data_IF_479835604268
#
_entry.id   IF_479835604268
#
_cell.length_a   1.000
_cell.length_b   1.000
_cell.length_c   1.000
_cell.angle_alpha   90.00
_cell.angle_beta   90.00
_cell.angle_gamma   90.00
#
_symmetry.space_group_name_H-M   'P 1'
#
loop_
_entity.id
_entity.type
_entity.pdbx_description
1 polymer ?
#
# COMPACT_ATOMS: atom_id res chain seq x y z
N UNK A 1 -1.93 -0.19 -19.04
CA UNK A 1 -1.58 -0.76 -17.80
C UNK A 1 -2.06 -0.36 -16.70
N UNK A 2 -2.11 -1.49 -15.37
CA UNK A 2 -1.95 -1.04 -14.27
C UNK A 2 -1.02 -0.89 -13.80
N UNK A 3 -0.83 0.12 -13.21
CA UNK A 3 0.23 1.17 -12.79
C UNK A 3 0.38 0.28 -11.30
N UNK A 4 1.35 -0.28 -11.08
CA UNK A 4 1.77 -1.48 -9.90
C UNK A 4 2.12 -0.51 -8.47
N UNK A 5 2.50 0.86 -8.67
CA UNK A 5 3.07 1.37 -7.93
C UNK A 5 2.50 1.46 -6.73
N UNK A 6 3.36 1.53 -5.48
CA UNK A 6 2.89 1.60 -4.07
C UNK A 6 2.07 3.00 -3.71
N UNK A 7 2.46 3.75 -4.37
CA UNK A 7 1.45 5.09 -4.34
C UNK A 7 0.12 4.83 -5.02
N UNK A 8 -0.19 4.56 -6.45
CA UNK A 8 -1.33 4.03 -7.07
C UNK A 8 -2.29 2.59 -5.99
N UNK A 9 -1.64 2.15 -5.37
CA UNK A 9 -1.82 0.79 -4.78
C UNK A 9 -3.13 1.40 -3.40
N UNK A 10 -2.38 2.78 -2.60
CA UNK A 10 -2.64 2.98 -1.63
C UNK A 10 -4.12 4.29 -1.90
N UNK A 11 -3.89 4.63 -3.70
CA UNK A 11 -5.24 5.48 -3.40
C UNK A 11 -6.61 5.30 -3.92
N UNK A 12 -6.87 3.85 -4.19
CA UNK A 12 -7.41 3.01 -5.09
C UNK A 12 -8.88 3.14 -3.98
N UNK A 13 -9.97 3.82 -4.14
CA UNK A 13 -11.17 4.09 -4.15
C UNK A 13 -11.92 3.20 -4.64
N UNK A 14 -12.90 1.80 -4.59
CA UNK A 14 -13.49 0.89 -5.22
C UNK A 14 -14.71 1.77 -5.53
N UNK A 15 -15.20 1.63 -6.32
CA UNK A 15 -16.12 1.79 -6.79
C UNK A 15 -17.34 0.63 -6.68
N UNK A 16 -18.24 1.11 -6.35
CA UNK A 16 -19.54 0.00 -5.60
C UNK A 16 -19.50 -1.29 -7.11
N UNK A 17 -19.89 -0.38 -8.48
CA UNK A 17 -20.53 -1.36 -9.36
C UNK A 17 -19.36 -1.64 -10.03
N UNK A 18 -17.95 -1.47 -9.43
CA UNK A 18 -16.65 -2.65 -9.58
C UNK A 18 -16.76 -3.83 -9.19
N UNK A 19 -17.33 -4.21 -8.32
CA UNK A 19 -17.45 -5.04 -7.27
C UNK A 19 -18.52 -6.64 -7.40
N UNK A 20 -17.93 -6.85 -9.11
CA UNK A 20 -17.96 -7.97 -10.29
C UNK A 20 -17.33 -9.06 -10.27
N UNK A 21 -17.45 -10.20 -9.93
CA UNK A 21 -16.79 -11.22 -9.98
C UNK A 21 -17.53 -12.19 -11.34
N UNK A 22 -16.92 -12.07 -12.28
CA UNK A 22 -17.49 -13.15 -13.58
C UNK A 22 -17.21 -14.99 -12.97
N UNK A 23 -18.25 -15.17 -13.71
CA UNK A 23 -17.70 -17.04 -13.39
C UNK A 23 -16.29 -17.40 -13.76
N UNK A 24 -15.78 -16.73 -15.08
CA UNK A 24 -14.55 -17.20 -15.64
C UNK A 24 -13.43 -16.78 -14.58
N UNK A 25 -13.22 -15.58 -14.77
CA UNK A 25 -12.54 -14.78 -13.26
C UNK A 25 -12.70 -15.57 -12.59
N UNK A 26 -13.43 -16.07 -11.55
CA UNK A 26 -13.87 -16.86 -10.22
C UNK A 26 -12.59 -17.95 -10.75
N UNK A 27 -13.14 -18.72 -11.45
CA UNK A 27 -12.33 -20.17 -11.56
C UNK A 27 -10.62 -19.89 -11.85
N UNK A 28 -9.91 -19.29 -12.20
CA UNK A 28 -8.80 -18.31 -12.50
C UNK A 28 -8.55 -17.81 -10.90
N UNK A 29 -8.85 -17.36 -9.95
CA UNK A 29 -8.82 -16.65 -9.06
C UNK A 29 -8.61 -17.86 -8.17
N UNK A 30 -9.41 -19.07 -8.15
CA UNK A 30 -9.56 -20.16 -7.39
C UNK A 30 -8.40 -20.77 -7.52
N UNK A 31 -8.18 -21.06 -8.56
CA UNK A 31 -7.00 -21.96 -9.05
C UNK A 31 -5.28 -21.16 -8.39
N UNK A 32 -5.44 -20.29 -8.24
CA UNK A 32 -4.30 -19.45 -8.24
C UNK A 32 -3.94 -18.99 -6.55
N UNK A 33 -5.58 -18.95 -5.77
CA UNK A 33 -5.22 -19.38 -4.50
C UNK A 33 -5.22 -20.42 -4.02
N UNK A 34 -5.76 -21.64 -4.27
CA UNK A 34 -5.27 -22.93 -4.03
C UNK A 34 -4.28 -23.37 -4.36
N UNK A 35 -3.08 -22.56 -5.35
CA UNK A 35 -1.76 -23.08 -5.16
C UNK A 35 -1.00 -21.97 -4.36
N UNK A 36 -1.61 -20.88 -3.49
CA UNK A 36 -1.19 -20.42 -2.40
C UNK A 36 -1.45 -20.92 -1.37
N UNK A 37 -2.90 -21.82 -1.22
CA UNK A 37 -2.49 -22.55 -0.48
C UNK A 37 -1.95 -23.81 0.46
N UNK A 38 -1.45 -24.38 -1.01
CA UNK A 38 0.06 -25.59 -1.36
C UNK A 38 0.87 -25.25 -0.61
N UNK A 39 1.13 -23.94 -1.53
CA UNK A 39 2.85 -23.59 -1.00
C UNK A 39 2.94 -22.85 0.15
N UNK A 40 1.82 -22.39 1.30
CA UNK A 40 1.54 -21.54 2.74
C UNK A 40 1.26 -23.36 3.63
N UNK A 41 1.18 -24.59 2.60
CA UNK A 41 1.01 -25.78 3.96
C UNK A 41 2.42 -26.35 3.87
N UNK A 42 3.36 -26.07 2.97
CA UNK A 42 5.07 -26.26 2.93
C UNK A 42 5.40 -26.34 4.44
N UNK A 43 6.53 -27.26 4.98
CA UNK A 43 6.96 -27.14 5.99
C UNK A 43 7.82 -26.37 6.26
N UNK A 44 8.81 -25.92 5.36
CA UNK A 44 9.63 -24.92 5.14
C UNK A 44 9.11 -22.94 5.13
N UNK A 45 7.76 -23.24 5.11
CA UNK A 45 6.95 -21.60 5.75
C UNK A 45 7.20 -21.47 7.26
N UNK A 46 7.03 -23.14 8.07
CA UNK A 46 6.87 -22.83 9.43
C UNK A 46 8.82 -22.81 9.88
N UNK A 47 9.87 -23.12 9.03
CA UNK A 47 10.81 -22.98 9.19
C UNK A 47 11.30 -21.00 9.32
N UNK A 48 10.79 -20.95 8.18
CA UNK A 48 11.11 -19.73 7.57
C UNK A 48 10.44 -18.52 9.09
N UNK A 49 9.02 -18.74 9.26
CA UNK A 49 8.37 -18.36 10.07
C UNK A 49 9.42 -18.15 11.56
N UNK A 50 9.43 -19.38 11.77
CA UNK A 50 10.38 -18.91 13.14
C UNK A 50 11.59 -18.68 12.99
N UNK A 51 12.63 -18.83 12.32
CA UNK A 51 13.63 -18.18 11.75
C UNK A 51 13.43 -16.43 11.63
N UNK A 52 11.88 -15.44 10.95
CA UNK A 52 11.97 -14.38 11.44
C UNK A 52 11.59 -14.09 13.04
N UNK A 53 10.78 -14.59 13.62
CA UNK A 53 10.95 -14.40 15.10
C UNK A 53 11.74 -14.22 15.56
N UNK A 54 13.02 -15.87 15.71
CA UNK A 54 14.10 -15.21 16.49
C UNK A 54 14.93 -14.19 15.75
N UNK A 55 15.08 -13.63 14.49
CA UNK A 55 15.62 -12.86 13.98
C UNK A 55 15.31 -10.93 14.77
N UNK A 56 13.89 -11.36 15.01
CA UNK A 56 13.00 -9.93 15.81
C UNK A 56 13.71 -9.40 16.71
N UNK A 57 13.75 -11.25 17.67
CA UNK A 57 14.35 -11.34 18.81
C UNK A 57 15.90 -11.20 19.07
N UNK A 58 16.42 -10.44 18.19
CA UNK A 58 17.67 -10.39 18.21
C UNK A 58 18.49 -11.80 18.63
N UNK A 59 18.36 -12.86 18.36
CA UNK A 59 19.17 -14.12 18.60
C UNK A 59 19.70 -14.58 16.78
N UNK A 60 20.54 -15.11 17.30
CA UNK A 60 22.22 -15.15 16.25
C UNK A 60 21.25 -16.31 15.49
N UNK A 61 21.06 -15.71 14.20
CA UNK A 61 20.29 -16.91 13.48
C UNK A 61 21.28 -16.74 12.27
N UNK A 62 21.35 -17.26 11.01
CA UNK A 62 21.75 -17.11 9.70
C UNK A 62 21.04 -15.81 9.37
N UNK A 63 21.40 -14.87 8.35
CA UNK A 63 20.81 -13.90 7.47
C UNK A 63 19.60 -14.57 7.02
N UNK A 64 18.61 -12.85 7.32
CA UNK A 64 17.50 -13.31 6.32
C UNK A 64 17.57 -12.25 5.37
N UNK A 65 16.88 -13.20 4.45
CA UNK A 65 17.36 -12.36 2.84
C UNK A 65 15.38 -12.13 2.15
N UNK A 66 14.86 -10.51 2.47
CA UNK A 66 13.70 -10.45 1.92
C UNK A 66 13.96 -9.65 0.09
N UNK A 67 13.06 -9.95 -0.57
CA UNK A 67 13.32 -9.25 -2.16
C UNK A 67 11.79 -9.22 -2.27
N UNK A 68 11.43 -7.80 -2.22
CA UNK A 68 10.35 -6.82 -3.34
C UNK A 68 11.14 -6.13 -4.23
N UNK A 69 10.57 -6.53 -5.64
CA UNK A 69 10.91 -5.94 -6.87
C UNK A 69 10.46 -4.83 -6.73
N UNK A 70 9.41 -4.04 -6.18
CA UNK A 70 8.74 -2.64 -6.40
C UNK A 70 8.06 -2.81 -7.80
N UNK A 71 8.71 -2.07 -8.53
CA UNK A 71 8.56 -1.68 -10.21
C UNK A 71 8.82 -2.28 -10.91
N UNK A 72 9.72 -3.24 -10.67
CA UNK A 72 9.97 -4.34 -11.62
C UNK A 72 9.08 -5.75 -11.20
N UNK A 73 8.42 -5.96 -10.85
CA UNK A 73 6.43 -6.15 -10.60
C UNK A 73 5.96 -6.04 -12.35
N UNK A 74 6.25 -5.10 -12.73
CA UNK A 74 6.12 -4.75 -14.25
C UNK A 74 6.40 -5.75 -15.50
N UNK A 75 7.77 -6.04 -15.28
CA UNK A 75 8.19 -7.02 -15.64
C UNK A 75 8.42 -8.48 -15.80
N UNK A 76 8.14 -8.96 -14.44
CA UNK A 76 8.01 -9.92 -13.81
C UNK A 76 6.25 -10.57 -13.97
N UNK A 77 5.51 -9.58 -13.91
CA UNK A 77 3.89 -10.29 -13.99
C UNK A 77 3.35 -9.25 -15.10
N UNK A 78 3.67 -9.31 -16.15
CA UNK A 78 3.46 -8.45 -17.77
C UNK A 78 1.53 -8.46 -17.36
N UNK A 79 0.89 -7.68 -18.13
CA UNK A 79 -0.32 -7.47 -18.57
C UNK A 79 -0.69 -8.64 -19.14
N UNK A 80 0.07 -9.21 -19.99
CA UNK A 80 -0.46 -10.38 -20.71
C UNK A 80 -0.30 -11.82 -20.24
N UNK A 81 -0.30 -11.52 -19.61
CA UNK A 81 -0.36 -12.87 -18.22
C UNK A 81 -1.52 -13.14 -17.19
N UNK A 82 -2.20 -11.61 -17.31
CA UNK A 82 -3.55 -11.59 -16.88
C UNK A 82 -4.29 -12.06 -17.41
N UNK A 83 -5.04 -13.14 -17.36
CA UNK A 83 -6.17 -13.66 -17.83
C UNK A 83 -7.39 -12.90 -17.42
N UNK A 84 -7.80 -12.37 -15.97
CA UNK A 84 -8.95 -11.95 -15.53
C UNK A 84 -8.92 -11.37 -16.82
N UNK A 85 -10.93 -10.82 -17.11
CA UNK A 85 -11.52 -9.66 -17.52
C UNK A 85 -11.78 -8.20 -16.59
N UNK A 86 -12.35 -9.02 -15.25
CA UNK A 86 -13.28 -7.82 -14.32
C UNK A 86 -11.81 -7.44 -14.24
N UNK A 87 -12.25 -5.65 -13.61
CA UNK A 87 -11.08 -4.88 -13.40
C UNK A 87 -10.81 -5.37 -11.77
N UNK A 88 -11.70 -5.50 -10.90
CA UNK A 88 -11.26 -6.03 -9.40
C UNK A 88 -10.72 -7.65 -9.81
N UNK A 89 -11.18 -8.03 -10.69
CA UNK A 89 -10.37 -9.40 -10.62
C UNK A 89 -8.96 -9.55 -11.30
N UNK A 90 -8.72 -8.65 -12.01
CA UNK A 90 -7.39 -8.66 -12.15
C UNK A 90 -6.04 -8.02 -11.35
N UNK A 91 -7.02 -7.28 -10.48
CA UNK A 91 -6.51 -6.55 -9.07
C UNK A 91 -5.54 -7.90 -8.16
N UNK A 92 -7.02 -8.70 -8.17
CA UNK A 92 -6.69 -10.08 -7.29
C UNK A 92 -6.11 -10.95 -7.88
N UNK A 93 -5.95 -11.22 -8.96
CA UNK A 93 -4.97 -12.25 -9.77
C UNK A 93 -3.75 -11.76 -9.93
N UNK A 94 -3.41 -10.11 -10.19
CA UNK A 94 -2.08 -9.76 -9.82
C UNK A 94 -1.48 -9.85 -8.54
N UNK A 95 -2.31 -9.87 -7.57
CA UNK A 95 -1.83 -9.90 -5.81
C UNK A 95 -1.58 -11.51 -5.71
N UNK A 96 -2.69 -12.47 -6.19
CA UNK A 96 -2.40 -13.67 -6.05
C UNK A 96 -0.65 -14.14 -7.12
N UNK A 97 -0.59 -13.99 -7.88
CA UNK A 97 0.20 -14.03 -8.78
C UNK A 97 2.00 -13.90 -8.20
N UNK A 98 1.51 -12.40 -7.60
CA UNK A 98 2.71 -11.86 -6.79
C UNK A 98 3.30 -12.86 -5.67
N UNK A 99 2.15 -12.92 -4.82
CA UNK A 99 2.13 -14.37 -3.93
C UNK A 99 2.78 -15.88 -4.17
N UNK A 100 2.20 -16.24 -5.22
CA UNK A 100 3.05 -17.58 -6.49
C UNK A 100 4.14 -17.14 -6.40
N UNK A 101 4.84 -16.52 -7.00
CA UNK A 101 6.29 -15.73 -7.69
C UNK A 101 7.26 -15.51 -6.35
N UNK A 102 6.89 -15.11 -5.34
CA UNK A 102 7.20 -15.19 -4.20
C UNK A 102 7.44 -16.73 -3.68
N UNK A 103 6.40 -17.53 -3.82
CA UNK A 103 6.57 -18.80 -2.93
C UNK A 103 7.43 -19.99 -3.78
N UNK A 104 7.45 -19.79 -5.42
CA UNK A 104 7.97 -20.44 -6.10
C UNK A 104 9.39 -20.05 -6.95
N UNK A 105 9.59 -18.90 -7.10
CA UNK A 105 10.86 -18.63 -7.84
C UNK A 105 11.57 -17.47 -7.14
N UNK A 106 11.23 -16.31 -6.37
CA UNK A 106 12.07 -15.42 -5.71
C UNK A 106 13.47 -15.37 -5.13
N UNK A 107 12.39 -17.37 -4.23
CA UNK A 107 13.91 -17.43 -3.44
C UNK A 107 14.76 -17.15 -2.04
N UNK A 108 13.73 -15.95 -1.50
CA UNK A 108 14.11 -14.84 -0.61
C UNK A 108 13.21 -16.00 0.55
N UNK A 109 13.69 -15.38 2.19
CA UNK A 109 12.99 -16.25 2.92
C UNK A 109 11.81 -15.13 3.47
N UNK A 110 11.06 -14.92 2.33
CA UNK A 110 9.33 -14.26 2.69
C UNK A 110 8.88 -15.68 3.13
N UNK A 111 7.77 -15.58 4.08
CA UNK A 111 6.66 -16.41 4.11
C UNK A 111 5.68 -16.36 3.49
N UNK A 112 5.40 -17.47 2.70
CA UNK A 112 3.98 -17.43 2.30
C UNK A 112 3.05 -17.65 3.67
N UNK A 113 2.11 -16.76 3.58
CA UNK A 113 0.70 -17.22 4.44
C UNK A 113 -0.58 -17.29 3.73
N UNK A 114 -1.62 -18.26 4.64
CA UNK A 114 -2.99 -18.64 4.07
C UNK A 114 -3.68 -17.75 3.97
N UNK A 115 -3.40 -16.50 3.48
CA UNK A 115 -4.47 -15.29 4.10
C UNK A 115 -4.33 -14.45 2.75
N UNK A 116 -6.13 -14.03 2.85
CA UNK A 116 -6.37 -13.08 1.44
C UNK A 116 -6.33 -11.62 2.15
N UNK A 117 -6.27 -10.71 2.09
CA UNK A 117 -6.53 -9.67 2.61
C UNK A 117 -6.78 -8.56 2.34
N UNK A 118 -8.32 -7.84 2.39
CA UNK A 118 -8.86 -6.86 1.96
C UNK A 118 -8.73 -5.60 2.60
N UNK A 119 -8.43 -4.43 1.74
CA UNK A 119 -8.18 -3.22 2.67
C UNK A 119 -9.63 -2.61 2.74
N UNK A 120 -9.47 -1.27 3.27
CA UNK A 120 -10.04 -0.97 3.96
C UNK A 120 -10.81 -0.01 2.51
N UNK A 121 -12.04 0.12 2.39
CA UNK A 121 -12.41 1.22 1.29
C UNK A 121 -12.62 2.64 2.27
N UNK A 122 -11.35 3.25 1.51
CA UNK A 122 -11.69 4.70 2.20
C UNK A 122 -11.45 5.99 1.14
N UNK A 123 -11.36 7.41 1.96
CA UNK A 123 -11.10 8.38 1.02
C UNK A 123 -10.59 8.95 2.38
N UNK A 124 -9.31 9.92 1.75
CA UNK A 124 -8.54 10.87 2.64
C UNK A 124 -8.00 12.09 2.29
N UNK A 125 -8.74 13.13 2.67
CA UNK A 125 -8.20 14.41 1.95
C UNK A 125 -6.70 14.83 2.16
N UNK A 126 -6.44 16.04 1.52
CA UNK A 126 -5.31 16.69 1.68
C UNK A 126 -4.86 17.45 2.45
N UNK A 127 -3.32 17.85 2.74
CA UNK A 127 -2.81 18.95 3.37
C UNK A 127 -3.49 20.59 3.28
N UNK A 128 -4.70 20.75 2.35
CA UNK A 128 -5.23 22.01 2.44
C UNK A 128 -4.27 22.52 0.98
N UNK A 129 -2.89 22.38 0.31
CA UNK A 129 -2.12 22.22 -0.52
C UNK A 129 -1.80 21.17 -1.23
N UNK A 130 -1.85 21.05 -2.87
CA UNK A 130 -1.35 19.91 -3.63
C UNK A 130 -0.18 20.58 -4.63
N UNK A 131 0.61 19.94 -4.91
CA UNK A 131 1.74 19.91 -5.67
C UNK A 131 1.14 19.74 -7.45
N UNK A 132 1.70 20.84 -8.39
CA UNK A 132 1.44 19.95 -9.26
C UNK A 132 2.43 19.48 -10.27
N UNK A 133 2.50 18.10 -10.18
CA UNK A 133 3.16 17.42 -11.35
C UNK A 133 3.93 17.86 -12.07
N UNK A 134 5.12 17.45 -12.94
CA UNK A 134 5.35 18.04 -14.66
C UNK A 134 6.42 17.16 -15.03
N UNK A 135 5.51 16.56 -15.75
CA UNK A 135 5.92 14.67 -16.50
C UNK A 135 5.94 13.64 -15.74
N UNK A 136 6.60 12.29 -16.08
CA UNK A 136 6.33 11.55 -15.46
C UNK A 136 5.57 10.16 -16.33
N UNK A 137 5.21 10.29 -17.49
CA UNK A 137 5.06 9.99 -18.77
C UNK A 137 5.78 8.67 -19.00
N UNK A 138 4.93 7.47 -19.33
CA UNK A 138 5.73 6.28 -19.29
C UNK A 138 6.41 5.87 -18.33
N UNK A 139 6.67 6.17 -16.82
CA UNK A 139 7.30 5.76 -16.13
C UNK A 139 8.89 6.50 -16.06
N UNK A 140 8.57 7.57 -16.81
CA UNK A 140 9.62 8.42 -16.77
C UNK A 140 9.94 9.29 -15.43
N UNK A 141 11.26 10.04 -15.43
CA UNK A 141 11.41 10.88 -14.01
C UNK A 141 10.55 12.33 -14.14
N UNK A 142 9.99 12.33 -13.34
CA UNK A 142 9.19 13.54 -12.93
C UNK A 142 9.58 15.04 -12.00
N UNK A 143 9.13 16.18 -12.08
CA UNK A 143 9.39 17.52 -11.21
C UNK A 143 8.16 17.72 -10.96
N UNK A 144 7.65 18.45 -9.68
CA UNK A 144 6.63 19.12 -9.16
C UNK A 144 6.83 20.57 -9.11
N UNK A 145 5.81 20.86 -8.97
CA UNK A 145 5.59 22.28 -8.64
C UNK A 145 5.36 22.17 -6.75
N UNK A 146 6.22 23.13 -5.97
CA UNK A 146 5.74 22.75 -4.69
C UNK A 146 4.68 24.25 -4.44
N UNK A 147 3.65 23.93 -3.69
CA UNK A 147 2.38 24.76 -3.46
C UNK A 147 3.00 26.02 -2.39
N UNK A 148 3.77 25.48 -1.44
CA UNK A 148 3.82 26.64 -0.39
C UNK A 148 5.06 27.46 -0.97
N UNK A 149 4.66 28.46 -1.15
CA UNK A 149 5.61 29.62 -1.94
C UNK A 149 6.18 30.36 -0.62
N UNK A 150 5.46 30.66 0.49
CA UNK A 150 5.97 31.76 1.53
C UNK A 150 5.28 31.03 2.89
N UNK A 151 6.03 31.21 4.12
CA UNK A 151 5.46 30.86 5.00
C UNK A 151 4.45 31.76 5.55
N UNK A 152 4.09 32.62 5.14
CA UNK A 152 2.70 33.27 5.70
C UNK A 152 1.91 32.67 5.15
N UNK A 153 1.63 31.43 4.38
CA UNK A 153 0.83 30.68 3.72
C UNK A 153 0.70 29.41 4.71
N UNK A 154 1.09 29.11 5.60
CA UNK A 154 1.29 28.17 6.50
C UNK A 154 -0.33 27.85 7.27
N UNK A 155 -1.12 29.26 7.87
CA UNK A 155 -2.65 29.09 7.90
C UNK A 155 -3.35 28.01 6.97
N UNK A 156 -3.27 28.27 5.52
CA UNK A 156 -3.70 27.72 4.47
C UNK A 156 -3.88 26.25 4.38
N UNK A 157 -2.97 25.38 5.30
CA UNK A 157 -2.68 24.54 5.66
C UNK A 157 -3.89 23.29 6.52
N UNK A 158 -4.20 22.25 6.43
CA UNK A 158 -5.17 21.70 7.50
C UNK A 158 -5.01 20.37 7.32
N UNK A 159 -5.15 19.47 8.63
CA UNK A 159 -5.13 17.99 8.53
C UNK A 159 -5.58 17.07 7.56
N UNK A 160 -5.26 16.15 7.09
CA UNK A 160 -6.10 15.24 6.27
C UNK A 160 -7.04 14.52 7.33
N UNK A 161 -8.30 14.17 6.62
CA UNK A 161 -9.64 13.82 7.00
C UNK A 161 -9.20 12.50 6.45
N UNK A 162 -9.50 11.27 7.48
CA UNK A 162 -9.86 9.86 6.70
C UNK A 162 -11.56 9.49 6.52
N UNK A 163 -11.98 9.07 5.88
CA UNK A 163 -13.61 8.90 5.66
C UNK A 163 -13.38 7.17 5.00
N UNK A 164 -13.83 6.13 5.78
CA UNK A 164 -13.80 4.71 5.91
C UNK A 164 -15.51 4.48 5.69
N UNK A 165 -15.63 3.96 4.19
CA UNK A 165 -16.74 3.41 3.99
C UNK A 165 -16.42 1.83 4.04
N UNK A 166 -17.65 1.86 5.27
CA UNK A 166 -17.84 0.27 5.76
C UNK A 166 -18.79 -0.41 5.27
N UNK A 167 -19.88 -0.11 4.35
CA UNK A 167 -20.40 -0.77 3.76
C UNK A 167 -19.92 -1.38 2.58
N UNK A 168 -19.14 -0.58 1.66
CA UNK A 168 -18.10 -1.07 0.89
C UNK A 168 -16.92 -1.78 0.94
N UNK A 169 -16.38 -2.21 1.82
CA UNK A 169 -15.54 -2.16 2.81
C UNK A 169 -16.30 -4.00 3.02
N UNK A 170 -17.24 -4.31 3.75
CA UNK A 170 -18.21 -5.09 4.15
C UNK A 170 -18.44 -5.88 3.00
N UNK A 171 -18.97 -5.28 1.97
CA UNK A 171 -19.24 -5.93 0.42
C UNK A 171 -18.37 -6.42 -0.32
N UNK A 172 -16.97 -6.10 -0.10
CA UNK A 172 -16.00 -6.39 -0.98
C UNK A 172 -15.42 -7.41 -0.14
N UNK A 173 -15.34 -7.54 1.41
CA UNK A 173 -14.98 -8.28 2.29
C UNK A 173 -16.06 -10.19 1.70
N UNK A 174 -17.25 -9.65 1.91
CA UNK A 174 -18.17 -10.77 1.75
C UNK A 174 -18.10 -11.29 0.30
N UNK A 175 -17.86 -10.42 -0.43
CA UNK A 175 -17.67 -10.90 -2.08
C UNK A 175 -16.04 -12.21 -2.04
N UNK A 176 -15.15 -10.90 -1.36
CA UNK A 176 -13.64 -12.08 -1.38
C UNK A 176 -13.99 -13.42 -0.55
N UNK A 177 -14.87 -13.79 0.78
CA UNK A 177 -15.29 -14.35 1.01
C UNK A 177 -15.92 -15.56 0.45
N UNK A 178 -16.77 -14.79 -0.50
CA UNK A 178 -17.56 -15.65 -1.42
C UNK A 178 -16.99 -16.78 -2.51
N UNK A 179 -15.65 -15.84 -2.98
CA UNK A 179 -14.97 -16.24 -3.90
C UNK A 179 -14.13 -17.22 -3.41
N UNK A 180 -13.15 -17.09 -2.21
CA UNK A 180 -11.83 -17.49 -1.87
C UNK A 180 -11.43 -17.77 -0.70
N UNK A 181 -13.12 -17.81 0.32
CA UNK A 181 -12.94 -17.85 1.89
C UNK A 181 -12.59 -19.40 1.80
N UNK A 182 -13.05 -20.62 1.26
CA UNK A 182 -12.73 -22.13 1.01
C UNK A 182 -11.21 -22.25 0.66
N UNK A 183 -10.48 -21.40 0.21
CA UNK A 183 -8.73 -21.35 0.04
C UNK A 183 -8.49 -20.98 1.07
N UNK A 184 -8.57 -19.79 0.85
CA UNK A 184 -7.47 -18.79 2.17
C UNK A 184 -8.50 -18.31 3.07
N UNK A 185 -8.05 -17.92 4.31
CA UNK A 185 -8.44 -17.19 5.34
C UNK A 185 -8.37 -15.54 4.97
N UNK A 186 -10.03 -15.52 4.49
CA UNK A 186 -10.04 -14.39 3.61
C UNK A 186 -10.05 -13.24 5.28
N UNK A 187 -9.37 -11.91 5.50
CA UNK A 187 -9.63 -11.44 6.40
C UNK A 187 -9.29 -9.81 6.11
N UNK A 188 -9.89 -9.23 7.25
CA UNK A 188 -9.51 -7.20 6.82
C UNK A 188 -7.91 -7.12 6.92
N UNK A 189 -7.22 -5.83 6.46
CA UNK A 189 -6.46 -5.67 6.99
C UNK A 189 -6.31 -4.46 6.36
N UNK A 190 -5.89 -3.51 7.64
CA UNK A 190 -5.33 -2.03 7.40
C UNK A 190 -4.25 -1.81 6.90
N UNK A 191 -4.62 -0.78 5.67
CA UNK A 191 -3.58 -0.32 5.00
C UNK A 191 -3.43 1.02 5.21
N UNK A 192 -3.43 1.89 6.17
CA UNK A 192 -3.19 3.28 6.21
C UNK A 192 -2.12 3.64 6.23
N UNK A 193 -0.74 2.92 6.71
CA UNK A 193 0.39 3.37 6.15
C UNK A 193 1.75 2.72 6.50
N UNK A 194 2.71 2.53 5.71
CA UNK A 194 4.01 1.88 6.03
C UNK A 194 5.13 2.23 7.24
N UNK A 195 5.01 3.89 6.99
CA UNK A 195 6.16 4.65 7.50
C UNK A 195 5.49 6.20 8.28
N UNK A 196 5.91 6.48 9.36
CA UNK A 196 5.34 8.02 9.84
C UNK A 196 6.60 8.97 9.68
N UNK A 197 7.03 8.64 8.54
CA UNK A 197 8.30 9.81 7.90
C UNK A 197 7.31 11.17 7.17
N UNK A 198 7.86 11.96 8.01
CA UNK A 198 6.95 13.54 7.62
C UNK A 198 7.69 14.46 5.91
N UNK A 199 9.17 13.57 5.82
CA UNK A 199 10.14 14.20 4.26
C UNK A 199 9.78 14.27 3.16
N UNK A 200 8.32 13.25 3.13
CA UNK A 200 8.07 13.29 1.91
C UNK A 200 6.81 14.42 1.64
N UNK A 201 5.86 14.54 2.54
CA UNK A 201 4.71 15.49 2.64
C UNK A 201 5.77 16.90 2.89
N UNK A 202 6.54 16.97 3.38
CA UNK A 202 7.57 18.44 3.50
C UNK A 202 8.48 18.63 2.31
N UNK A 203 8.61 18.01 1.47
CA UNK A 203 8.92 17.97 0.36
C UNK A 203 8.26 18.22 -1.28
N UNK A 204 6.93 17.05 -0.74
CA UNK A 204 6.00 17.87 -1.87
C UNK A 204 5.38 19.03 -1.54
N UNK A 205 5.36 19.91 -0.33
CA UNK A 205 4.55 21.44 -0.08
C UNK A 205 5.28 21.88 -0.19
N UNK A 206 6.99 22.29 0.03
CA UNK A 206 7.93 23.06 0.15
C UNK A 206 8.48 22.89 -1.08
N UNK A 207 9.12 21.94 -1.70
CA UNK A 207 10.36 21.41 -2.29
C UNK A 207 11.58 21.57 -1.71
N UNK A 208 12.10 20.25 -2.35
CA UNK A 208 13.52 19.55 -1.62
C UNK A 208 14.24 20.75 -1.86
N UNK A 209 14.56 21.09 -2.69
CA UNK A 209 15.70 22.38 -2.62
C UNK A 209 15.48 23.53 -1.50
N UNK A 210 14.19 24.02 -1.66
CA UNK A 210 13.64 25.25 -0.90
C UNK A 210 13.85 24.89 0.27
N UNK A 211 13.71 23.80 1.18
CA UNK A 211 14.06 23.02 2.25
C UNK A 211 15.89 23.25 2.73
N UNK A 212 15.92 22.79 1.62
CA UNK A 212 17.90 22.65 1.95
C UNK A 212 18.39 24.19 2.14
N UNK A 213 17.47 24.90 1.85
CA UNK A 213 18.15 26.76 2.51
C UNK A 213 17.27 26.92 2.83
N UNK A 214 15.89 26.53 3.59
CA UNK A 214 15.51 27.15 4.75
C UNK A 214 15.76 26.61 5.85
N UNK A 215 16.61 25.23 6.00
CA UNK A 215 17.47 24.94 7.64
C UNK A 215 18.01 26.46 8.31
N UNK A 216 18.87 26.90 6.44
CA UNK A 216 19.19 28.18 7.18
C UNK A 216 19.22 29.25 7.37
N UNK A 217 18.03 29.99 6.32
CA UNK A 217 17.41 31.02 5.94
C UNK A 217 15.97 31.36 6.93
N UNK A 218 15.54 30.54 7.21
CA UNK A 218 14.14 30.07 7.70
C UNK A 218 13.97 29.27 8.76
N UNK A 219 14.66 28.95 9.59
CA UNK A 219 15.21 27.36 10.88
C UNK A 219 13.29 27.17 11.43
N UNK A 220 13.08 28.66 12.11
CA UNK A 220 12.34 28.66 12.82
C UNK A 220 10.50 28.30 12.16
N UNK A 221 10.89 28.92 10.87
CA UNK A 221 9.77 28.71 10.25
C UNK A 221 9.25 27.36 9.62
N UNK A 222 10.23 27.00 9.23
CA UNK A 222 10.61 25.17 9.00
C UNK A 222 10.56 24.35 10.24
N UNK A 223 10.82 24.39 11.37
CA UNK A 223 10.10 24.17 12.39
C UNK A 223 8.78 24.29 12.71
N UNK A 224 8.14 24.91 12.63
CA UNK A 224 6.76 25.63 12.44
C UNK A 224 5.90 24.47 11.81
N UNK A 225 6.01 24.71 10.79
CA UNK A 225 5.83 23.77 9.44
C UNK A 225 5.63 21.60 9.76
N UNK A 226 7.21 21.70 10.23
CA UNK A 226 7.21 20.25 10.87
C UNK A 226 6.51 19.94 12.23
N UNK A 227 6.12 20.97 12.86
CA UNK A 227 5.07 20.68 14.15
C UNK A 227 3.67 20.65 13.49
N UNK A 228 3.21 21.27 12.22
CA UNK A 228 1.74 20.92 11.92
C UNK A 228 1.85 19.57 10.97
N UNK A 229 3.20 19.10 10.58
CA UNK A 229 2.67 18.04 9.80
C UNK A 229 3.14 16.64 10.97
N UNK A 230 3.50 17.01 12.19
CA UNK A 230 3.77 16.15 13.07
C UNK A 230 1.84 15.97 13.79
N UNK A 231 1.55 17.18 14.50
CA UNK A 231 0.45 17.16 14.88
C UNK A 231 -1.09 16.51 13.97
N UNK A 232 -0.96 16.79 12.40
CA UNK A 232 -1.71 16.09 11.79
C UNK A 232 -1.60 14.66 11.94
N UNK A 233 -0.06 14.21 11.65
CA UNK A 233 0.06 12.74 11.64
C UNK A 233 -0.43 12.44 12.76
N UNK A 234 -0.07 12.61 13.98
CA UNK A 234 -0.83 12.14 15.45
C UNK A 234 -2.03 11.92 14.93
N UNK A 235 -2.77 12.77 15.01
CA UNK A 235 -4.45 13.39 14.56
C UNK A 235 -5.05 12.39 13.80
N UNK A 236 -4.40 12.20 12.79
CA UNK A 236 -4.24 10.89 11.68
C UNK A 236 -4.33 9.46 12.46
N UNK A 237 -3.48 9.45 13.32
CA UNK A 237 -3.17 8.06 14.20
C UNK A 237 -4.18 7.74 15.42
N UNK A 238 -4.34 9.24 16.24
CA UNK A 238 -5.85 9.01 17.07
C UNK A 238 -6.82 8.59 16.41
N UNK A 239 -7.40 9.42 15.53
CA UNK A 239 -8.92 8.68 14.55
C UNK A 239 -8.44 7.85 14.23
N UNK A 240 -7.55 7.09 13.77
CA UNK A 240 -7.35 5.34 13.34
C UNK A 240 -7.63 4.55 14.79
N UNK A 241 -7.08 4.69 15.71
CA UNK A 241 -7.25 3.95 17.11
C UNK A 241 -8.68 4.65 17.19
N UNK A 242 -9.49 5.41 17.59
CA UNK A 242 -10.50 5.90 17.89
C UNK A 242 -11.82 5.11 17.09
N UNK A 243 -11.50 4.70 16.01
CA UNK A 243 -12.42 4.45 15.25
C UNK A 243 -12.24 3.01 14.49
N UNK A 244 -11.24 2.31 15.90
CA UNK A 244 -10.87 0.80 15.27
C UNK A 244 -10.14 0.36 14.12
N UNK A 245 -9.31 1.26 13.61
CA UNK A 245 -8.69 0.97 12.55
C UNK A 245 -7.10 0.92 12.61
N UNK A 246 -6.76 0.43 13.69
CA UNK A 246 -5.62 0.32 14.31
C UNK A 246 -4.98 -1.22 14.39
#
# INVERSE_FOLDING_TARGET
MTDQTQATLAQKTISSDKLVIGREDREILRRLAGRIAELAARPIEGEKRDLWYRHNALEATCPLIFCDPENGWNEIITDAQIECRGQLAREWEMTLRKEIFWGESMGDDRVIEPYFEIPYVYVESDWGMQETKVGGENSGSYTWDSPLKSYSDLSKLHFPRISADHEATDSLLLLAKKVLGDLLAVRLKERWWWSLGMTWTLVNLRGLEQIMFDIYDYPDQLHQLMGILRDGTLAKLDFLQENGLL
#
